data_IF_334357696823
#
_entry.id   IF_334357696823
#
_cell.length_a   1.000
_cell.length_b   1.000
_cell.length_c   1.000
_cell.angle_alpha   90.00
_cell.angle_beta   90.00
_cell.angle_gamma   90.00
#
_symmetry.space_group_name_H-M   'P 1'
#
loop_
_entity.id
_entity.type
_entity.pdbx_description
1 polymer ?
#
# COMPACT_ATOMS: atom_id res chain seq x y z
N UNK A 1 10.10 -6.50 -13.16
CA UNK A 1 9.53 -7.36 -12.24
C UNK A 1 8.63 -6.11 -12.32
N UNK A 2 7.09 -6.16 -12.90
CA UNK A 2 6.09 -4.90 -13.09
C UNK A 2 5.34 -4.70 -11.92
N UNK A 3 4.89 -3.37 -11.20
CA UNK A 3 3.71 -3.52 -10.34
C UNK A 3 2.39 -3.74 -11.00
N UNK A 4 2.04 -4.43 -11.85
CA UNK A 4 1.00 -4.29 -12.36
C UNK A 4 -0.51 -4.83 -12.14
N UNK A 5 -1.36 -3.98 -12.16
CA UNK A 5 -2.52 -4.61 -11.40
C UNK A 5 -2.90 -5.83 -11.93
N UNK A 6 -3.73 -6.57 -11.36
CA UNK A 6 -4.01 -7.52 -11.72
C UNK A 6 -5.51 -8.03 -11.34
N UNK A 7 -6.66 -8.14 -12.16
CA UNK A 7 -7.47 -8.55 -11.20
C UNK A 7 -7.97 -9.86 -10.31
N UNK A 8 -6.92 -10.58 -10.10
CA UNK A 8 -6.90 -11.58 -9.63
C UNK A 8 -6.58 -10.67 -7.65
N UNK A 9 -6.35 -9.44 -8.12
CA UNK A 9 -6.21 -8.61 -6.38
C UNK A 9 -7.84 -7.86 -5.89
N UNK A 10 -8.91 -8.16 -6.89
CA UNK A 10 -10.48 -7.35 -6.74
C UNK A 10 -10.16 -8.68 -5.35
N UNK A 11 -11.03 -7.58 -4.48
CA UNK A 11 -11.51 -8.23 -3.17
C UNK A 11 -13.09 -7.82 -3.27
N UNK A 12 -13.63 -7.23 -4.55
CA UNK A 12 -15.28 -6.77 -4.70
C UNK A 12 -15.89 -5.88 -3.74
N UNK A 13 -15.15 -4.92 -3.24
CA UNK A 13 -15.40 -3.56 -2.61
C UNK A 13 -15.10 -2.47 -3.32
N UNK A 14 -15.82 -1.84 -4.11
CA UNK A 14 -14.99 -0.71 -5.76
C UNK A 14 -14.27 0.12 -4.80
N UNK A 15 -14.83 0.64 -3.69
CA UNK A 15 -13.76 2.06 -3.17
C UNK A 15 -12.39 1.12 -3.34
N UNK A 16 -12.13 0.11 -2.17
CA UNK A 16 -11.33 -0.55 -1.92
C UNK A 16 -10.12 -1.15 -3.12
N UNK A 17 -10.74 -1.37 -4.01
CA UNK A 17 -10.10 -2.29 -5.72
C UNK A 17 -9.72 -0.54 -6.47
N UNK A 18 -10.11 0.67 -6.31
CA UNK A 18 -10.27 1.85 -6.76
C UNK A 18 -9.22 2.05 -6.02
N UNK A 19 -8.57 1.93 -4.60
CA UNK A 19 -7.75 2.83 -3.82
C UNK A 19 -6.42 1.39 -4.14
N UNK A 20 -6.74 0.49 -4.29
CA UNK A 20 -5.15 -0.52 -4.67
C UNK A 20 -4.93 -0.33 -5.98
N UNK A 21 -5.75 0.03 -6.87
CA UNK A 21 -5.12 0.50 -8.10
C UNK A 21 -4.63 1.50 -8.08
N UNK A 22 -5.09 2.76 -7.69
CA UNK A 22 -3.90 3.93 -7.27
C UNK A 22 -2.63 3.50 -6.91
N UNK A 23 -2.61 2.56 -5.21
CA UNK A 23 -1.79 2.35 -5.13
C UNK A 23 -0.46 1.40 -6.13
N UNK A 24 -0.79 0.33 -6.81
CA UNK A 24 -0.52 -0.21 -7.83
C UNK A 24 0.45 0.67 -9.11
N UNK A 25 -0.63 1.72 -8.84
CA UNK A 25 0.09 2.85 -10.28
C UNK A 25 1.05 3.74 -10.05
N UNK A 26 1.16 4.00 -8.29
CA UNK A 26 2.10 4.70 -7.56
C UNK A 26 3.55 3.73 -7.91
N UNK A 27 3.20 2.67 -7.29
CA UNK A 27 4.26 1.96 -7.36
C UNK A 27 5.16 1.84 -8.54
N UNK A 28 4.42 1.61 -10.03
CA UNK A 28 4.75 1.59 -11.32
C UNK A 28 5.44 2.86 -11.46
N UNK A 29 4.86 4.10 -11.12
CA UNK A 29 5.57 5.65 -11.56
C UNK A 29 6.82 5.71 -10.34
N UNK A 30 6.72 5.05 -9.36
CA UNK A 30 8.42 4.84 -8.68
C UNK A 30 9.12 4.40 -9.09
N UNK A 31 9.08 2.69 -9.94
CA UNK A 31 9.94 2.04 -10.79
C UNK A 31 10.21 2.84 -11.85
N UNK A 32 9.24 3.44 -12.25
CA UNK A 32 9.52 4.16 -13.70
C UNK A 32 10.70 4.94 -13.50
N UNK A 33 10.04 6.06 -12.54
CA UNK A 33 11.37 6.97 -11.95
C UNK A 33 12.63 6.52 -12.01
N UNK A 34 13.10 5.51 -11.18
CA UNK A 34 14.35 4.70 -10.65
C UNK A 34 15.00 4.24 -12.32
N UNK A 35 14.05 3.66 -13.15
CA UNK A 35 14.53 3.27 -14.43
C UNK A 35 14.62 4.21 -15.49
N UNK A 36 14.86 5.13 -15.42
CA UNK A 36 14.52 6.35 -16.35
C UNK A 36 15.72 7.30 -15.56
N UNK A 37 16.35 7.05 -14.17
CA UNK A 37 17.15 7.48 -13.77
C UNK A 37 16.83 9.33 -13.44
N UNK A 38 15.55 9.08 -12.93
CA UNK A 38 15.04 10.84 -12.90
C UNK A 38 15.48 11.30 -11.45
N UNK A 39 15.53 12.30 -11.28
CA UNK A 39 16.91 12.86 -10.16
C UNK A 39 16.10 12.60 -8.71
N UNK A 40 16.69 12.54 -7.57
CA UNK A 40 16.42 12.28 -6.26
C UNK A 40 15.09 13.42 -5.48
N UNK A 41 15.35 14.11 -6.08
CA UNK A 41 13.69 15.55 -5.91
C UNK A 41 12.59 14.90 -6.54
N UNK A 42 12.36 14.06 -7.93
CA UNK A 42 11.37 13.89 -8.51
C UNK A 42 11.15 12.56 -7.35
N UNK A 43 12.19 11.37 -7.58
CA UNK A 43 11.83 10.22 -6.78
C UNK A 43 10.98 10.59 -5.52
N UNK A 44 11.80 11.37 -4.83
CA UNK A 44 11.21 11.75 -3.01
C UNK A 44 9.72 12.33 -3.18
N UNK A 45 9.25 12.44 -4.67
CA UNK A 45 7.74 13.30 -4.45
C UNK A 45 6.72 11.87 -4.66
N UNK A 46 7.61 11.33 -5.53
CA UNK A 46 7.15 9.78 -5.84
C UNK A 46 6.78 9.10 -4.50
N UNK A 47 7.26 9.10 -3.50
CA UNK A 47 7.73 8.02 -2.11
C UNK A 47 6.50 8.85 -1.74
N UNK A 48 6.53 10.36 -1.44
CA UNK A 48 5.48 10.82 -0.53
C UNK A 48 3.94 10.89 -1.31
N UNK A 49 3.46 11.07 -2.33
CA UNK A 49 2.61 10.71 -2.75
C UNK A 49 1.85 9.09 -2.39
N UNK A 50 3.24 8.08 -2.84
CA UNK A 50 2.79 6.81 -2.65
C UNK A 50 3.00 6.20 -1.06
N UNK A 51 2.99 7.49 0.59
CA UNK A 51 3.13 7.64 1.87
C UNK A 51 2.03 7.84 1.79
N UNK A 52 1.11 9.14 1.56
CA UNK A 52 0.59 9.90 1.61
C UNK A 52 -1.02 9.26 0.99
N UNK A 53 -1.02 8.24 0.00
CA UNK A 53 -1.97 7.75 -0.53
C UNK A 53 -2.20 6.49 0.46
N UNK A 54 -1.32 5.53 0.68
CA UNK A 54 -1.44 4.58 1.71
C UNK A 54 -2.06 4.72 3.05
N UNK A 55 -1.65 5.93 3.44
CA UNK A 55 -2.31 6.30 4.80
C UNK A 55 -3.60 6.87 4.35
N UNK A 56 -4.13 6.99 3.53
CA UNK A 56 -5.54 7.38 3.27
C UNK A 56 -6.04 6.23 2.80
N UNK A 57 -5.85 5.34 2.37
CA UNK A 57 -6.08 4.23 2.11
C UNK A 57 -6.39 3.30 3.43
N UNK A 58 -5.06 3.39 4.21
CA UNK A 58 -5.42 2.23 5.25
C UNK A 58 -6.32 3.29 6.61
N UNK A 59 -6.74 4.44 6.70
CA UNK A 59 -7.26 5.02 7.45
C UNK A 59 -8.82 4.83 7.60
N UNK A 60 -9.24 4.59 5.93
CA UNK A 60 -10.49 4.56 5.22
C UNK A 60 -11.26 2.93 5.60
N UNK A 61 -10.04 2.15 5.21
CA UNK A 61 -10.28 0.15 5.39
C UNK A 61 -10.34 0.72 7.25
N UNK A 62 -9.17 0.80 7.81
CA UNK A 62 -9.27 0.40 9.11
C UNK A 62 -10.53 1.28 10.11
N UNK A 63 -11.07 2.49 9.46
CA UNK A 63 -12.32 3.31 9.88
C UNK A 63 -13.30 2.26 9.88
N UNK A 64 -13.75 1.57 8.64
CA UNK A 64 -14.45 0.83 7.96
C UNK A 64 -14.90 -0.58 8.89
N UNK A 65 -13.26 -1.21 8.94
CA UNK A 65 -13.34 -2.00 9.91
C UNK A 65 -13.70 -2.25 11.50
N UNK A 66 -13.20 -0.73 12.40
CA UNK A 66 -13.43 -0.51 13.31
C UNK A 66 -15.42 -0.12 13.77
N UNK A 67 -15.67 0.27 12.69
CA UNK A 67 -17.30 0.77 12.96
C UNK A 67 -18.18 0.00 12.94
N UNK A 68 -17.62 -1.29 11.68
CA UNK A 68 -18.54 -2.70 11.71
C UNK A 68 -17.89 -3.81 12.94
N UNK A 69 -16.92 -3.32 13.64
CA UNK A 69 -16.59 -4.37 14.43
C UNK A 69 -15.77 -5.67 14.27
N UNK A 70 -14.69 -5.66 12.75
CA UNK A 70 -14.56 -6.94 12.65
C UNK A 70 -13.51 -7.48 13.68
N UNK A 71 -13.41 -8.84 13.85
CA UNK A 71 -12.75 -9.48 14.77
C UNK A 71 -11.36 -9.57 14.75
N UNK A 72 -10.53 -9.05 13.84
CA UNK A 72 -9.14 -9.28 13.33
C UNK A 72 -8.74 -7.96 13.14
N UNK A 73 -9.41 -6.96 13.51
CA UNK A 73 -8.99 -5.37 13.32
C UNK A 73 -7.77 -5.08 14.13
N UNK A 74 -7.59 -5.51 15.08
CA UNK A 74 -6.30 -5.39 15.51
C UNK A 74 -4.79 -6.04 15.14
N UNK A 75 -5.44 -6.88 14.30
CA UNK A 75 -3.80 -7.93 13.53
C UNK A 75 -3.83 -7.04 12.53
N UNK A 76 -5.20 -6.25 11.72
CA UNK A 76 -5.04 -5.48 10.30
C UNK A 76 -4.13 -4.47 10.93
N UNK A 77 -4.82 -3.71 11.64
CA UNK A 77 -3.72 -2.51 12.08
C UNK A 77 -2.21 -2.44 12.43
N UNK A 78 -2.17 -3.70 13.09
CA UNK A 78 -0.95 -3.65 13.26
C UNK A 78 0.24 -4.05 12.09
N UNK A 79 -0.31 -4.85 11.12
CA UNK A 79 0.52 -4.79 9.16
C UNK A 79 0.74 -3.37 8.94
N UNK A 80 -0.49 -2.43 9.29
CA UNK A 80 -0.54 -1.38 8.43
C UNK A 80 0.89 -0.19 9.19
N UNK A 81 0.49 -0.69 10.13
CA UNK A 81 1.84 0.21 11.24
C UNK A 81 3.30 -0.10 10.82
N UNK A 82 3.25 -1.07 10.76
CA UNK A 82 4.80 -1.75 10.24
C UNK A 82 4.91 -1.93 9.36
N UNK A 83 4.62 -1.75 7.59
CA UNK A 83 4.62 -1.04 6.97
C UNK A 83 5.19 0.28 6.66
N UNK A 84 3.94 0.90 7.30
CA UNK A 84 3.99 2.37 7.71
C UNK A 84 5.37 3.06 8.35
N UNK A 85 5.95 2.18 8.99
CA UNK A 85 7.12 2.33 10.19
C UNK A 85 8.08 2.02 9.04
N UNK A 86 8.41 0.58 8.49
CA UNK A 86 9.34 0.72 7.34
C UNK A 86 9.35 1.63 6.17
N UNK A 87 8.43 2.20 5.40
CA UNK A 87 8.36 3.14 4.54
C UNK A 87 8.62 4.90 5.12
N UNK A 88 8.32 5.10 6.42
CA UNK A 88 8.64 6.14 7.19
C UNK A 88 10.81 6.29 7.24
N UNK A 89 10.75 5.07 8.32
CA UNK A 89 12.35 4.84 8.00
C UNK A 89 13.36 4.78 6.60
N UNK A 90 12.61 3.98 5.80
CA UNK A 90 13.16 4.18 4.61
C UNK A 90 13.57 5.77 3.60
N UNK A 91 11.89 6.64 3.55
CA UNK A 91 12.49 8.11 3.08
C UNK A 91 13.10 8.65 4.13
N UNK A 92 13.15 8.63 5.64
CA UNK A 92 14.08 9.40 6.30
C UNK A 92 15.26 9.59 6.11
N UNK A 93 15.70 8.13 5.93
CA UNK A 93 16.89 7.76 5.00
C UNK A 93 17.49 8.08 3.63
N UNK A 94 16.74 8.36 3.09
CA UNK A 94 16.43 8.42 1.54
C UNK A 94 16.73 9.81 1.53
N UNK A 95 16.02 10.79 2.38
CA UNK A 95 16.18 12.17 2.90
C UNK A 95 17.13 12.88 3.28
N UNK A 96 17.76 12.05 4.16
CA UNK A 96 19.10 12.37 4.92
C UNK A 96 20.12 12.47 3.64
N UNK A 97 20.25 11.36 2.58
CA UNK A 97 21.16 10.99 1.87
C UNK A 97 21.96 9.87 1.96
N UNK A 98 21.74 8.80 2.97
CA UNK A 98 21.64 7.32 3.60
C UNK A 98 21.24 6.45 2.96
N UNK A 99 20.19 6.69 1.89
CA UNK A 99 20.00 5.52 1.21
C UNK A 99 19.39 5.89 -0.19
N UNK A 100 19.48 5.44 -1.12
CA UNK A 100 18.83 5.35 -2.70
C UNK A 100 17.81 4.65 -2.64
N UNK A 101 16.86 4.86 -3.28
CA UNK A 101 15.70 4.01 -3.71
C UNK A 101 15.76 3.20 -5.07
N UNK A 102 16.03 1.76 -4.83
CA UNK A 102 16.16 0.79 -5.51
C UNK A 102 14.79 0.01 -5.88
N UNK A 103 15.25 -0.74 -6.87
CA UNK A 103 14.65 -2.14 -7.24
C UNK A 103 14.51 -2.68 -6.51
N UNK A 104 15.14 -2.85 -5.35
CA UNK A 104 14.57 -3.61 -4.19
C UNK A 104 13.40 -3.32 -3.13
N UNK A 105 13.81 -2.16 -2.80
CA UNK A 105 12.59 -1.78 -2.46
C UNK A 105 11.13 -1.65 -3.11
N UNK A 106 11.79 -1.62 -4.40
CA UNK A 106 10.40 -1.71 -5.51
C UNK A 106 9.79 -3.38 -5.13
N UNK A 107 10.23 -3.97 -5.25
CA UNK A 107 10.12 -5.96 -4.98
C UNK A 107 9.40 -6.17 -3.71
N UNK A 108 10.08 -5.58 -2.44
CA UNK A 108 9.87 -4.90 -1.21
C UNK A 108 7.75 -5.08 -0.87
N UNK A 109 7.97 -3.65 -1.70
CA UNK A 109 6.44 -2.69 -1.73
C UNK A 109 4.99 -3.36 -2.56
N UNK A 110 5.53 -3.65 -3.45
CA UNK A 110 4.86 -5.48 -4.41
C UNK A 110 4.61 -6.62 -3.56
N UNK A 111 5.65 -6.81 -2.90
CA UNK A 111 5.51 -8.04 -2.33
C UNK A 111 4.68 -8.04 -1.21
N UNK A 112 4.79 -7.09 -0.42
CA UNK A 112 3.75 -6.63 0.98
C UNK A 112 2.44 -6.10 0.61
N UNK A 113 2.57 -5.67 -0.70
CA UNK A 113 1.12 -5.06 -1.09
C UNK A 113 0.03 -6.33 -1.38
N UNK A 114 0.92 -6.84 -2.75
CA UNK A 114 -0.28 -8.44 -2.87
C UNK A 114 -0.56 -9.25 -2.12
N UNK A 115 0.88 -9.56 -0.90
CA UNK A 115 0.29 -10.19 -0.19
C UNK A 115 -0.62 -9.81 1.08
N UNK A 116 -0.33 -8.60 1.45
CA UNK A 116 -1.28 -7.92 2.02
C UNK A 116 -3.15 -8.06 1.41
N UNK A 117 -3.13 -7.60 0.63
CA UNK A 117 -4.50 -7.84 -0.38
C UNK A 117 -4.73 -9.54 -0.18
N UNK A 118 -4.25 -10.17 -0.30
CA UNK A 118 -4.52 -11.44 -1.02
C UNK A 118 -4.89 -12.68 0.67
N UNK A 119 -3.82 -12.04 1.47
CA UNK A 119 -4.34 -12.88 3.01
C UNK A 119 -4.66 -11.66 3.93
N UNK A 120 -4.96 -10.88 3.78
CA UNK A 120 -5.43 -9.72 4.59
C UNK A 120 -7.24 -9.12 4.95
N UNK A 121 -6.29 -8.42 3.38
CA UNK A 121 -7.57 -7.59 3.15
C UNK A 121 -9.21 -8.35 2.80
N UNK A 122 -8.82 -9.89 1.94
CA UNK A 122 -9.47 -10.57 1.27
C UNK A 122 -10.47 -11.16 2.76
N UNK A 123 -9.48 -11.37 3.91
CA UNK A 123 -10.53 -12.16 4.92
C UNK A 123 -11.35 -10.72 5.50
N UNK A 124 -12.01 -9.77 5.45
CA UNK A 124 -12.41 -9.19 6.08
C UNK A 124 -13.61 -8.88 4.70
N UNK A 125 -13.82 -9.65 3.57
CA UNK A 125 -15.04 -9.37 2.93
C UNK A 125 -15.98 -10.30 2.97
N UNK A 126 -15.98 -11.31 3.56
CA UNK A 126 -17.04 -12.28 4.02
C UNK A 126 -17.98 -11.28 4.96
N UNK A 127 -17.29 -10.80 6.62
CA UNK A 127 -17.93 -10.25 7.04
C UNK A 127 -18.26 -9.27 6.92
N UNK A 128 -17.95 -8.41 5.90
CA UNK A 128 -18.30 -6.89 5.59
C UNK A 128 -19.91 -6.99 4.60
N UNK A 129 -19.38 -8.22 4.03
CA UNK A 129 -20.88 -8.87 2.85
C UNK A 129 -22.01 -8.92 4.15
N UNK A 130 -21.67 -9.49 5.29
CA UNK A 130 -22.80 -10.06 6.14
C UNK A 130 -23.85 -8.75 7.07
N UNK A 131 -22.73 -8.02 7.29
CA UNK A 131 -23.67 -6.69 7.49
C UNK A 131 -24.36 -5.87 6.87
N UNK A 132 -24.05 -5.88 5.51
CA UNK A 132 -25.12 -4.76 4.39
C UNK A 132 -26.48 -5.65 3.78
N UNK A 133 -26.51 -6.88 4.45
CA UNK A 133 -27.49 -7.59 4.14
C UNK A 133 -29.03 -7.40 5.22
#
# INVERSE_FOLDING_TARGET
>A
MSADWDEKFTIGIEEFDQQHKKLFGLINELETSVRQGNSRSVMSKVVDELLHYTLTHFSQEEKTLLENGYPDYEYHLQEHNDLLGQVREFKNNHDAGKSVITMELMGFLVNWLTNHINQTDRKYVPFLQKINK
#
